data_IF_244811408440
#
_entry.id   IF_244811408440
#
_cell.length_a   1.000
_cell.length_b   1.000
_cell.length_c   1.000
_cell.angle_alpha   90.00
_cell.angle_beta   90.00
_cell.angle_gamma   90.00
#
_symmetry.space_group_name_H-M   'P 1'
#
loop_
_entity.id
_entity.type
_entity.pdbx_description
1 polymer ?
#
# COMPACT_ATOMS: atom_id res chain seq x y z
N UNK A 1 -26.09 0.80 38.57
CA UNK A 1 -26.19 1.52 37.16
C UNK A 1 -24.82 2.19 37.11
N UNK A 2 -24.31 1.63 35.89
CA UNK A 2 -22.98 2.16 35.16
C UNK A 2 -22.15 0.95 34.35
N UNK A 3 -22.71 1.28 33.15
CA UNK A 3 -21.27 1.06 32.17
C UNK A 3 -22.16 0.78 30.41
N UNK A 4 -21.68 1.61 30.26
CA UNK A 4 -20.90 2.16 29.50
C UNK A 4 -20.58 2.03 27.99
N UNK A 5 -21.60 2.61 27.36
CA UNK A 5 -21.95 2.61 25.84
C UNK A 5 -20.74 3.39 25.25
N UNK A 6 -19.98 2.50 24.82
CA UNK A 6 -18.73 3.31 24.03
C UNK A 6 -19.14 2.13 22.73
N UNK A 7 -20.20 2.84 21.99
CA UNK A 7 -20.48 2.00 20.55
C UNK A 7 -19.90 2.73 19.68
N UNK A 8 -18.37 2.63 19.48
CA UNK A 8 -17.41 3.20 18.42
C UNK A 8 -18.48 2.95 17.05
N UNK A 9 -19.33 4.11 16.31
CA UNK A 9 -19.98 3.84 15.68
C UNK A 9 -18.75 3.63 14.26
N UNK A 10 -18.43 2.23 13.66
CA UNK A 10 -18.02 1.88 12.41
C UNK A 10 -19.37 0.83 12.09
N UNK A 11 -19.99 1.79 10.92
CA UNK A 11 -20.90 0.78 10.93
C UNK A 11 -20.48 -0.48 9.70
N UNK A 12 -21.31 -1.38 10.34
CA UNK A 12 -21.09 -2.48 9.57
C UNK A 12 -20.92 -2.89 8.44
N UNK A 13 -19.38 -3.27 7.69
CA UNK A 13 -19.09 -3.05 6.67
C UNK A 13 -17.34 -3.28 6.82
N UNK A 14 -17.29 -4.35 7.52
CA UNK A 14 -15.72 -4.91 7.45
C UNK A 14 -15.39 -5.43 6.14
N UNK A 15 -13.94 -4.70 5.83
CA UNK A 15 -13.12 -4.70 4.84
C UNK A 15 -13.39 -6.20 4.51
N UNK A 16 -13.91 -7.02 3.51
CA UNK A 16 -13.67 -8.26 3.28
C UNK A 16 -12.49 -8.77 2.20
N UNK A 17 -11.78 -9.97 3.19
CA UNK A 17 -11.04 -10.57 2.58
C UNK A 17 -10.44 -10.45 0.90
N UNK A 18 -11.75 -10.62 0.27
CA UNK A 18 -11.74 -10.79 -1.73
C UNK A 18 -11.59 -9.59 -1.33
N UNK A 19 -12.51 -8.29 -1.30
CA UNK A 19 -12.06 -7.05 -1.59
C UNK A 19 -11.05 -6.33 -1.52
N UNK A 20 -9.77 -7.03 -0.09
CA UNK A 20 -8.75 -6.65 -0.51
C UNK A 20 -7.60 -7.54 -1.59
N UNK A 21 -7.76 -8.40 -1.78
CA UNK A 21 -7.51 -9.54 -2.90
C UNK A 21 -7.72 -8.64 -4.11
N UNK A 22 -8.48 -8.33 -4.30
CA UNK A 22 -9.20 -7.79 -5.50
C UNK A 22 -8.31 -6.38 -5.86
N UNK A 23 -8.20 -5.37 -4.79
CA UNK A 23 -7.57 -4.05 -5.11
C UNK A 23 -5.92 -4.17 -4.90
N UNK A 24 -5.49 -5.56 -4.40
CA UNK A 24 -3.99 -5.99 -4.57
C UNK A 24 -4.13 -6.20 -5.94
N UNK A 25 -4.61 -7.34 -6.33
CA UNK A 25 -4.78 -7.72 -7.90
C UNK A 25 -4.73 -6.77 -8.89
N UNK A 26 -5.61 -5.43 -8.80
CA UNK A 26 -5.56 -4.30 -9.74
C UNK A 26 -4.51 -3.65 -9.49
N UNK A 27 -3.80 -2.83 -8.51
CA UNK A 27 -2.21 -2.28 -8.36
C UNK A 27 -1.44 -3.02 -9.18
N UNK A 28 -1.29 -4.53 -8.79
CA UNK A 28 -0.43 -5.44 -9.72
C UNK A 28 -0.52 -5.03 -10.97
N UNK A 29 -1.64 -5.39 -11.62
CA UNK A 29 -1.91 -5.25 -12.84
C UNK A 29 -1.97 -3.91 -13.80
N UNK A 30 -2.04 -2.60 -12.96
CA UNK A 30 -1.55 -1.52 -13.33
C UNK A 30 -0.32 -1.14 -13.17
N UNK A 31 0.45 -1.65 -12.14
CA UNK A 31 1.74 -1.63 -12.51
C UNK A 31 2.40 -2.23 -13.40
N UNK A 32 2.34 -3.50 -13.94
CA UNK A 32 2.49 -4.24 -14.85
C UNK A 32 2.24 -3.57 -16.42
N UNK A 33 1.07 -2.24 -16.63
CA UNK A 33 0.81 -1.75 -17.52
C UNK A 33 1.50 -0.52 -17.57
N UNK A 34 2.34 -0.01 -16.68
CA UNK A 34 3.49 1.53 -16.32
C UNK A 34 4.53 1.15 -17.36
N UNK A 35 4.99 1.70 -18.23
CA UNK A 35 6.45 1.25 -19.14
C UNK A 35 7.92 1.53 -18.04
N UNK A 36 8.28 0.85 -18.39
CA UNK A 36 9.62 -0.09 -17.35
C UNK A 36 10.29 1.64 -17.15
N UNK A 37 10.50 2.60 -17.94
CA UNK A 37 11.19 3.94 -18.22
C UNK A 37 10.29 4.72 -18.22
N UNK A 38 9.94 5.84 -16.38
CA UNK A 38 9.52 6.83 -16.69
C UNK A 38 9.60 8.07 -17.42
N UNK A 39 9.02 8.12 -18.59
CA UNK A 39 8.83 9.14 -19.44
C UNK A 39 8.74 10.86 -18.74
N UNK A 40 8.01 10.65 -17.74
CA UNK A 40 7.50 11.45 -16.73
C UNK A 40 7.45 12.14 -15.75
N UNK A 41 7.54 12.81 -14.72
CA UNK A 41 7.18 12.71 -13.56
C UNK A 41 6.04 12.48 -12.95
N UNK A 42 5.39 12.57 -13.83
CA UNK A 42 4.01 12.09 -13.33
C UNK A 42 3.76 10.27 -13.27
N UNK A 43 4.66 9.41 -14.36
CA UNK A 43 4.61 8.35 -14.14
C UNK A 43 5.34 8.01 -12.93
N UNK A 44 6.56 8.47 -12.35
CA UNK A 44 7.11 8.18 -11.32
C UNK A 44 6.63 8.18 -10.55
N UNK A 45 5.78 9.38 -10.00
CA UNK A 45 4.55 10.14 -8.82
C UNK A 45 3.58 8.44 -9.00
N UNK A 46 3.33 7.90 -10.35
CA UNK A 46 2.10 6.76 -10.56
C UNK A 46 2.44 5.22 -9.67
N UNK A 47 4.40 5.11 -9.92
CA UNK A 47 4.46 4.06 -9.69
C UNK A 47 5.07 4.12 -8.50
N UNK A 48 5.33 5.05 -7.90
CA UNK A 48 5.36 4.84 -6.51
C UNK A 48 4.52 4.82 -5.66
N UNK A 49 3.28 5.86 -6.08
CA UNK A 49 1.90 5.82 -5.09
C UNK A 49 1.24 4.23 -5.22
N UNK A 50 1.04 3.42 -6.52
CA UNK A 50 0.79 2.07 -6.54
C UNK A 50 1.18 0.80 -6.21
N UNK A 51 2.95 1.41 -6.03
CA UNK A 51 3.88 0.48 -5.60
C UNK A 51 3.56 -0.02 -3.84
N UNK A 52 3.71 1.37 -3.52
CA UNK A 52 3.24 1.68 -2.00
C UNK A 52 1.85 1.14 -1.33
N UNK A 53 0.87 1.40 -2.48
CA UNK A 53 -0.54 1.09 -2.12
C UNK A 53 -0.55 -0.01 -2.27
N UNK A 54 -0.19 -1.14 -3.43
CA UNK A 54 0.01 -2.75 -3.23
C UNK A 54 0.87 -2.82 -2.18
N UNK A 55 1.90 -2.80 -1.89
CA UNK A 55 2.56 -3.22 -0.37
C UNK A 55 1.60 -3.03 0.53
N UNK A 56 1.05 -2.23 0.49
CA UNK A 56 0.12 -1.95 2.50
C UNK A 56 -1.20 -3.26 2.31
N UNK A 57 -1.38 -2.77 0.99
CA UNK A 57 -2.72 -3.80 0.81
C UNK A 57 -2.16 -5.35 1.19
N UNK A 58 -1.31 -5.49 0.52
CA UNK A 58 -0.64 -6.81 0.61
C UNK A 58 -0.06 -7.49 2.09
N UNK A 59 0.10 -5.99 2.73
CA UNK A 59 0.71 -6.14 4.41
C UNK A 59 -0.59 -6.54 5.23
N UNK A 60 -1.86 -5.97 4.76
CA UNK A 60 -2.81 -6.28 5.48
C UNK A 60 -3.73 -7.35 5.21
N UNK A 61 -3.02 -7.91 3.96
CA UNK A 61 -3.64 -9.20 3.67
C UNK A 61 -3.48 -9.95 4.60
N UNK A 62 -1.64 -10.21 4.30
CA UNK A 62 -1.10 -10.88 5.26
C UNK A 62 -1.19 -11.24 6.74
N UNK A 63 -1.77 -10.05 7.82
CA UNK A 63 -2.49 -10.02 8.61
C UNK A 63 -3.16 -10.36 8.67
N UNK A 64 -4.67 -10.62 7.75
CA UNK A 64 -5.56 -10.83 7.89
C UNK A 64 -6.26 -12.25 7.53
N UNK A 65 -4.83 -12.60 6.95
CA UNK A 65 -4.87 -14.40 6.88
C UNK A 65 -4.27 -15.15 7.90
N UNK A 66 -3.36 -14.23 9.15
CA UNK A 66 -2.66 -15.12 10.66
C UNK A 66 -1.39 -15.65 10.03
N UNK A 67 -1.18 -14.97 8.90
CA UNK A 67 0.35 -15.28 8.33
C UNK A 67 1.32 -14.42 9.10
N UNK A 68 0.77 -14.37 10.25
CA UNK A 68 1.76 -13.10 11.04
C UNK A 68 3.01 -14.09 11.72
N UNK A 69 3.61 -13.79 10.92
CA UNK A 69 5.72 -13.87 11.33
C UNK A 69 6.67 -13.01 10.58
N UNK A 70 6.95 -12.33 11.49
CA UNK A 70 8.42 -11.69 10.66
C UNK A 70 9.11 -11.16 9.38
N UNK A 71 9.14 -10.21 9.24
CA UNK A 71 9.75 -9.63 8.46
C UNK A 71 9.56 -8.08 8.39
N UNK A 72 10.88 -7.41 9.15
CA UNK A 72 11.99 -7.39 8.78
C UNK A 72 12.30 -5.50 8.70
N UNK A 73 12.98 -5.12 9.48
CA UNK A 73 13.02 -3.39 9.50
C UNK A 73 13.26 -2.86 8.11
N UNK A 74 12.76 -3.31 6.83
CA UNK A 74 13.35 -2.66 5.59
C UNK A 74 13.64 -1.02 5.89
N UNK A 75 14.65 -0.79 6.48
CA UNK A 75 15.42 0.64 6.08
C UNK A 75 15.29 1.31 4.61
N UNK A 76 14.27 2.32 4.51
CA UNK A 76 14.04 2.84 3.05
C UNK A 76 15.73 3.76 3.01
N UNK A 77 16.30 3.25 2.16
CA UNK A 77 17.67 3.88 1.96
C UNK A 77 16.89 4.79 1.19
N UNK A 78 16.32 6.07 1.40
CA UNK A 78 16.15 6.99 0.40
C UNK A 78 17.68 7.07 0.05
N UNK A 79 18.20 6.32 -0.86
CA UNK A 79 19.15 6.75 -2.39
C UNK A 79 19.14 8.47 -2.54
N UNK A 80 20.06 9.35 -1.90
CA UNK A 80 20.27 10.82 -1.81
C UNK A 80 20.30 10.82 -3.83
N UNK A 81 19.21 11.36 -4.01
CA UNK A 81 19.12 11.26 -5.82
C UNK A 81 19.79 13.23 -5.94
N UNK A 82 21.11 12.92 -6.11
CA UNK A 82 22.22 14.00 -6.53
C UNK A 82 21.49 14.89 -7.16
N UNK A 83 20.92 15.92 -6.39
CA UNK A 83 20.96 17.33 -6.72
C UNK A 83 21.58 18.03 -7.69
N UNK A 84 21.39 17.33 -8.94
CA UNK A 84 22.51 17.80 -9.87
C UNK A 84 21.83 19.19 -10.59
N UNK A 85 22.12 20.50 -10.41
CA UNK A 85 21.83 21.46 -11.22
C UNK A 85 21.43 21.23 -12.45
N UNK A 86 19.75 21.78 -12.75
CA UNK A 86 19.18 22.19 -13.95
C UNK A 86 19.69 23.59 -14.65
N UNK A 87 20.67 23.59 -15.56
CA UNK A 87 20.73 24.84 -16.32
C UNK A 87 19.37 25.68 -16.38
#
# INVERSE_FOLDING_TARGET
MVRGARGSGWREGGISLSALEADVAYFDARLALLPDECASGYQVAQRMVYGELRRVLSDMLQRLRGEGEVIGKGEIVVEDVPGDGWP
#
